data_IF_645688280259
#
_entry.id   IF_645688280259
#
_cell.length_a   1.000
_cell.length_b   1.000
_cell.length_c   1.000
_cell.angle_alpha   90.00
_cell.angle_beta   90.00
_cell.angle_gamma   90.00
#
_symmetry.space_group_name_H-M   'P 1'
#
loop_
_entity.id
_entity.type
_entity.pdbx_description
1 polymer ?
#
# COMPACT_ATOMS: atom_id res chain seq x y z
N UNK A 1 18.45 12.16 21.53
CA UNK A 1 17.24 12.04 21.42
C UNK A 1 16.00 12.45 20.60
N UNK A 2 16.37 13.78 20.23
CA UNK A 2 15.21 14.62 19.26
C UNK A 2 15.39 14.07 17.78
N UNK A 3 16.56 13.65 17.17
CA UNK A 3 16.51 13.41 15.72
C UNK A 3 16.32 12.29 15.21
N UNK A 4 15.93 11.26 15.96
CA UNK A 4 14.84 10.12 15.55
C UNK A 4 13.27 10.75 15.40
N UNK A 5 12.69 11.44 16.24
CA UNK A 5 11.06 12.07 15.79
C UNK A 5 10.99 12.82 14.48
N UNK A 6 12.65 13.61 13.70
CA UNK A 6 12.73 14.50 12.80
C UNK A 6 12.44 13.46 11.50
N UNK A 7 13.01 12.36 11.78
CA UNK A 7 12.72 11.95 10.64
C UNK A 7 11.88 10.97 9.92
N UNK A 8 11.03 10.58 11.09
CA UNK A 8 9.84 9.35 10.62
C UNK A 8 9.31 9.56 9.31
N UNK A 9 9.11 8.67 8.38
CA UNK A 9 8.58 9.01 6.63
C UNK A 9 7.51 7.81 6.82
N UNK A 10 7.77 6.87 7.36
CA UNK A 10 6.56 5.82 6.96
C UNK A 10 5.76 5.73 8.82
N UNK A 11 4.18 5.03 8.55
CA UNK A 11 3.59 4.55 9.78
C UNK A 11 2.86 3.04 9.02
N UNK A 12 2.64 2.50 10.25
CA UNK A 12 1.71 1.39 9.75
C UNK A 12 0.61 1.42 11.26
N UNK A 13 -0.38 1.27 10.65
CA UNK A 13 -1.23 1.17 11.19
C UNK A 13 -1.94 -0.09 11.79
N UNK A 14 -2.23 -0.82 12.64
CA UNK A 14 -2.30 -2.21 12.49
C UNK A 14 -3.70 -2.57 13.07
N UNK A 15 -4.82 -2.82 12.52
CA UNK A 15 -6.01 -3.12 13.25
C UNK A 15 -6.30 -4.70 13.76
N UNK A 16 -6.56 -4.54 15.25
CA UNK A 16 -6.08 -5.53 16.57
C UNK A 16 -7.63 -6.02 17.00
N UNK A 17 -7.75 -7.29 17.06
CA UNK A 17 -8.94 -7.96 17.40
C UNK A 17 -8.81 -8.50 18.98
N UNK A 18 -8.66 -7.15 20.03
CA UNK A 18 -8.52 -7.80 21.24
C UNK A 18 -9.66 -7.80 22.02
N UNK A 19 -10.61 -7.95 23.10
CA UNK A 19 -11.71 -7.73 23.63
C UNK A 19 -12.71 -6.53 23.50
N UNK A 20 -11.87 -5.88 22.53
CA UNK A 20 -12.43 -4.06 21.99
C UNK A 20 -11.75 -4.07 20.79
N UNK A 21 -11.63 -3.81 20.01
CA UNK A 21 -10.90 -3.55 18.45
C UNK A 21 -10.36 -2.44 18.66
N UNK A 22 -9.17 -1.99 18.38
CA UNK A 22 -8.39 -1.24 18.34
C UNK A 22 -7.12 -0.58 16.95
N UNK A 23 -6.71 0.31 16.77
CA UNK A 23 -6.06 0.74 15.72
C UNK A 23 -4.37 0.85 16.87
N UNK A 24 -3.35 0.15 16.34
CA UNK A 24 -2.20 0.77 16.79
C UNK A 24 -0.97 0.87 15.98
N UNK A 25 -0.73 2.44 16.01
CA UNK A 25 -0.05 3.04 15.37
C UNK A 25 1.81 2.51 15.65
N UNK A 26 2.47 2.66 14.60
CA UNK A 26 3.56 2.18 14.53
C UNK A 26 4.93 2.90 13.37
N UNK A 27 5.29 4.01 13.74
CA UNK A 27 6.26 4.63 13.19
C UNK A 27 7.95 4.66 13.04
N UNK A 28 8.22 4.61 11.42
CA UNK A 28 9.22 4.36 11.06
C UNK A 28 10.34 5.21 10.03
N UNK A 29 11.30 5.48 10.26
CA UNK A 29 12.50 6.39 9.53
C UNK A 29 12.57 5.43 8.17
N UNK A 30 12.66 4.37 7.69
CA UNK A 30 12.73 3.82 6.28
C UNK A 30 11.47 2.92 6.32
N UNK A 31 11.58 2.42 5.22
CA UNK A 31 10.90 1.10 4.56
C UNK A 31 11.80 0.14 4.68
N UNK A 32 12.93 -0.01 5.04
CA UNK A 32 13.72 -1.15 5.47
C UNK A 32 13.63 -1.23 6.47
N UNK A 33 12.96 -0.67 7.64
CA UNK A 33 13.31 -0.58 9.06
C UNK A 33 11.49 -1.49 9.22
N UNK A 34 10.69 -0.61 8.29
CA UNK A 34 9.15 -0.92 8.52
C UNK A 34 9.25 -2.54 7.70
N UNK A 35 9.45 -2.90 6.88
CA UNK A 35 9.41 -4.10 6.65
C UNK A 35 10.57 -5.14 7.10
N UNK A 36 11.90 -4.49 8.13
CA UNK A 36 12.01 -5.61 8.90
C UNK A 36 11.35 -5.81 10.27
N UNK A 37 10.66 -5.06 10.61
CA UNK A 37 9.87 -4.90 11.75
C UNK A 37 8.36 -5.92 11.48
N UNK A 38 8.15 -5.95 10.07
CA UNK A 38 6.99 -6.74 9.53
C UNK A 38 7.57 -8.40 9.95
N UNK A 39 8.75 -8.16 9.31
CA UNK A 39 9.07 -9.89 9.73
C UNK A 39 9.68 -9.92 10.89
N UNK A 40 10.15 -9.29 11.73
CA UNK A 40 10.74 -9.70 13.73
C UNK A 40 9.13 -9.81 14.01
N UNK A 41 8.05 -9.00 13.77
CA UNK A 41 6.97 -9.34 14.56
C UNK A 41 5.93 -10.58 13.32
N UNK A 42 5.60 -11.41 13.21
CA UNK A 42 5.21 -11.90 12.55
C UNK A 42 3.76 -10.90 12.78
N UNK A 43 3.02 -10.26 12.06
CA UNK A 43 1.87 -9.95 12.11
C UNK A 43 0.68 -10.66 11.59
N UNK A 44 1.48 -11.79 10.98
CA UNK A 44 0.84 -13.44 10.53
C UNK A 44 0.49 -14.14 11.87
N UNK A 45 1.42 -14.05 12.96
CA UNK A 45 1.76 -14.67 14.04
C UNK A 45 1.02 -14.05 15.45
N UNK A 46 0.58 -12.70 15.27
CA UNK A 46 0.05 -12.23 16.06
C UNK A 46 -1.51 -12.59 15.91
N UNK A 47 -1.95 -13.24 17.01
CA UNK A 47 -3.30 -13.86 16.95
C UNK A 47 -4.49 -13.11 16.56
N UNK A 48 -4.14 -11.76 16.75
CA UNK A 48 -5.10 -10.15 16.43
C UNK A 48 -5.47 -9.32 15.43
N UNK A 49 -4.15 -9.47 14.98
CA UNK A 49 -4.19 -8.60 13.59
C UNK A 49 -5.41 -9.02 12.45
N UNK A 50 -6.06 -8.30 11.91
CA UNK A 50 -7.04 -8.45 11.05
C UNK A 50 -6.74 -8.35 10.15
N UNK A 51 -6.05 -6.58 9.66
CA UNK A 51 -6.12 -5.53 8.89
C UNK A 51 -4.64 -4.61 9.25
N UNK A 52 -3.81 -4.81 8.28
CA UNK A 52 -2.92 -3.34 8.12
C UNK A 52 -3.03 -2.67 7.11
N UNK A 53 -2.28 -1.43 7.33
CA UNK A 53 -2.50 -0.21 6.64
C UNK A 53 -0.96 0.91 6.27
N UNK A 54 -0.42 0.70 5.61
CA UNK A 54 0.81 0.91 5.20
C UNK A 54 1.17 2.72 4.53
N UNK A 55 1.62 3.42 5.25
CA UNK A 55 1.85 5.20 5.21
C UNK A 55 3.05 5.35 4.54
N UNK A 56 3.13 6.65 4.00
CA UNK A 56 4.33 7.45 3.88
C UNK A 56 3.78 8.62 3.83
N UNK A 57 4.41 9.60 4.57
CA UNK A 57 4.94 11.04 4.69
C UNK A 57 4.89 11.58 3.26
N UNK A 58 3.94 12.08 2.89
CA UNK A 58 3.86 12.82 1.65
C UNK A 58 4.82 14.51 1.46
N UNK A 59 4.91 15.10 0.45
CA UNK A 59 5.72 16.42 0.41
C UNK A 59 4.87 17.61 1.06
N UNK A 60 3.75 17.39 1.50
CA UNK A 60 3.07 18.40 1.66
C UNK A 60 2.69 17.91 3.69
N UNK A 61 3.84 17.19 3.90
CA UNK A 61 3.25 16.65 5.56
C UNK A 61 2.12 15.93 5.92
N UNK A 62 1.77 15.49 5.12
CA UNK A 62 -0.15 14.28 4.99
C UNK A 62 0.59 13.00 4.63
N UNK A 63 0.05 12.13 5.33
CA UNK A 63 0.21 10.47 5.82
C UNK A 63 -0.43 10.33 4.43
N UNK A 64 -0.09 9.57 3.39
CA UNK A 64 -0.93 8.84 2.06
C UNK A 64 -0.52 7.19 2.45
N UNK A 65 -1.45 6.67 1.78
CA UNK A 65 -1.53 5.47 1.55
C UNK A 65 -0.66 4.97 0.48
N UNK A 66 0.55 3.99 0.66
CA UNK A 66 1.36 3.23 -0.38
C UNK A 66 1.20 2.18 -0.65
N UNK A 67 1.77 1.58 -1.87
CA UNK A 67 1.78 0.43 -1.99
C UNK A 67 3.15 -0.02 -2.41
N UNK A 68 3.82 -1.05 -2.49
CA UNK A 68 5.17 -1.01 -3.93
C UNK A 68 4.74 -1.90 -4.90
N UNK A 69 5.54 -1.41 -6.03
CA UNK A 69 5.34 -2.28 -7.90
C UNK A 69 6.50 -2.13 -8.12
N UNK A 70 6.98 -3.44 -8.04
CA UNK A 70 8.55 -3.67 -8.17
C UNK A 70 9.39 -3.23 -7.40
N UNK A 71 10.33 -2.30 -8.11
CA UNK A 71 11.07 -1.27 -7.05
C UNK A 71 10.63 0.28 -6.41
N UNK A 72 9.77 0.31 -6.92
CA UNK A 72 9.12 1.52 -6.76
C UNK A 72 7.60 1.64 -5.60
N UNK A 73 7.86 2.80 -4.72
CA UNK A 73 7.10 3.12 -3.90
C UNK A 73 6.26 4.24 -4.39
N UNK A 74 4.70 3.81 -4.55
CA UNK A 74 3.56 4.49 -5.26
C UNK A 74 2.46 4.75 -4.37
N UNK A 75 2.22 6.12 -4.13
CA UNK A 75 0.96 6.62 -3.56
C UNK A 75 -0.16 5.87 -4.18
N UNK A 76 -1.20 5.80 -3.18
CA UNK A 76 -2.60 5.46 -3.71
C UNK A 76 -3.16 6.89 -4.53
N UNK A 77 -2.66 7.67 -4.36
CA UNK A 77 -3.37 9.22 -5.02
C UNK A 77 -2.58 9.26 -6.57
N UNK A 78 -1.18 8.87 -6.42
CA UNK A 78 -0.70 8.50 -7.58
C UNK A 78 -1.23 7.54 -8.54
N UNK A 79 -1.69 6.02 -8.18
CA UNK A 79 -2.82 5.27 -8.55
C UNK A 79 -3.77 5.95 -9.59
N UNK A 80 -4.33 6.47 -8.54
CA UNK A 80 -6.06 7.40 -8.81
C UNK A 80 -5.54 8.61 -10.14
N UNK A 81 -4.80 9.03 -9.81
CA UNK A 81 -4.38 10.13 -11.07
C UNK A 81 -3.96 9.54 -12.64
N UNK A 82 -2.90 8.37 -12.08
CA UNK A 82 -2.65 7.42 -13.62
C UNK A 82 -3.61 6.57 -14.03
N UNK A 83 -4.69 6.24 -13.21
CA UNK A 83 -6.11 6.02 -13.94
C UNK A 83 -7.26 6.74 -14.43
N UNK A 84 -7.15 7.87 -14.04
CA UNK A 84 -7.49 9.28 -14.70
C UNK A 84 -7.14 9.56 -16.11
N UNK A 85 -6.01 9.76 -15.94
CA UNK A 85 -5.00 9.66 -17.01
C UNK A 85 -4.81 9.18 -18.01
N UNK A 86 -5.36 7.47 -18.08
CA UNK A 86 -5.50 6.46 -18.55
C UNK A 86 -6.56 6.30 -19.16
N UNK A 87 -8.12 7.06 -18.46
CA UNK A 87 -9.52 7.12 -18.74
C UNK A 87 -9.46 7.89 -19.73
N UNK A 88 -8.97 9.58 -19.73
CA UNK A 88 -8.79 10.36 -20.17
C UNK A 88 -8.31 10.26 -22.06
N UNK A 89 -7.16 9.25 -21.90
CA UNK A 89 -6.34 8.56 -23.32
C UNK A 89 -7.33 7.77 -23.82
N UNK A 90 -8.94 7.69 -23.29
CA UNK A 90 -9.31 6.52 -24.17
C UNK A 90 -8.78 4.72 -24.18
N UNK A 91 -8.13 4.82 -22.77
CA UNK A 91 -7.53 3.10 -22.44
C UNK A 91 -8.78 2.61 -21.71
N UNK A 92 -9.70 1.99 -22.27
CA UNK A 92 -10.63 0.36 -22.14
C UNK A 92 -9.94 -0.63 -20.88
N UNK A 93 -10.78 -0.09 -19.59
CA UNK A 93 -10.61 -1.42 -18.65
C UNK A 93 -12.00 -2.22 -18.80
N UNK A 94 -11.02 -3.14 -19.11
CA UNK A 94 -11.57 -4.70 -19.42
C UNK A 94 -11.50 -5.51 -18.06
N UNK A 95 -12.91 -5.95 -17.90
CA UNK A 95 -13.14 -7.44 -17.25
C UNK A 95 -12.16 -8.51 -17.56
N UNK A 96 -12.37 -8.80 -16.36
CA UNK A 96 -11.46 -10.60 -16.49
C UNK A 96 -11.56 -11.19 -18.30
N UNK A 97 -13.24 -11.68 -18.07
CA UNK A 97 -14.02 -11.90 -19.28
C UNK A 97 -13.13 -11.36 -20.52
N UNK A 98 -13.77 -10.24 -20.72
CA UNK A 98 -12.94 -9.49 -21.65
C UNK A 98 -12.02 -9.65 -22.46
N UNK A 99 -11.01 -9.21 -21.25
CA UNK A 99 -9.93 -9.48 -21.40
C UNK A 99 -9.31 -10.92 -22.26
N UNK A 100 -9.84 -11.84 -21.29
CA UNK A 100 -9.39 -13.77 -21.72
C UNK A 100 -10.25 -13.58 -23.67
N UNK A 101 -11.43 -13.06 -23.86
CA UNK A 101 -11.73 -13.12 -24.75
C UNK A 101 -11.00 -12.33 -26.15
N UNK A 102 -10.54 -11.41 -25.62
CA UNK A 102 -9.78 -10.49 -26.53
C UNK A 102 -8.54 -11.15 -26.55
N UNK A 103 -7.64 -11.27 -25.69
CA UNK A 103 -6.15 -12.40 -25.78
C UNK A 103 -6.56 -13.49 -27.06
N UNK A 104 -7.75 -14.40 -26.41
CA UNK A 104 -8.33 -15.60 -27.38
C UNK A 104 -8.57 -14.94 -28.85
N UNK A 105 -9.07 -14.20 -29.33
CA UNK A 105 -9.34 -13.62 -30.64
C UNK A 105 -7.54 -13.45 -31.28
N UNK A 106 -6.88 -13.06 -30.44
CA UNK A 106 -5.41 -13.07 -30.77
C UNK A 106 -4.46 -14.15 -31.48
N UNK A 107 -4.97 -15.10 -30.48
CA UNK A 107 -4.39 -16.38 -30.69
C UNK A 107 -4.67 -17.40 -31.68
N UNK A 108 -6.16 -16.94 -32.09
CA UNK A 108 -7.13 -18.02 -33.09
C UNK A 108 -6.72 -17.55 -34.42
N UNK A 109 -5.41 -16.50 -34.42
CA UNK A 109 -4.84 -15.85 -35.75
C UNK A 109 -3.81 -16.74 -36.01
#
# INVERSE_FOLDING_TARGET
MREAEENIKFKMEIDVLVPIPRTVTRDFTSLKHLRQWQKRNDIDGSLYCFAHREYLLNEKGEWEQFTVIGKQVVTIGELERLLLAMKQKGFNQYSREEYEELMSSYLKK
#
